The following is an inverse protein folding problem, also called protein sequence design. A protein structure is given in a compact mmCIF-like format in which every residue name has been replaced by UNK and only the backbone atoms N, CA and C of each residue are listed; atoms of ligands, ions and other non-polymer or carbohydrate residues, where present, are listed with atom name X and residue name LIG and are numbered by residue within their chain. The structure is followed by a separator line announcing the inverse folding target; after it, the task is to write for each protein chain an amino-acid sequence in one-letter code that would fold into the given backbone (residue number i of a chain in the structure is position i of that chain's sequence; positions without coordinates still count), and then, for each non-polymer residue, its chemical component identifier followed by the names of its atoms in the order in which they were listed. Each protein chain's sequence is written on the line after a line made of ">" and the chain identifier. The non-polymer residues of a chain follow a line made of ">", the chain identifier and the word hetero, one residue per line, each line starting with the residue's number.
data_IF_368058648915
#
_entry.id   IF_368058648915
#
_cell.length_a   1.000
_cell.length_b   1.000
_cell.length_c   1.000
_cell.angle_alpha   90.00
_cell.angle_beta   90.00
_cell.angle_gamma   90.00
#
_symmetry.space_group_name_H-M   'P 1'
#
loop_
_entity.id
_entity.type
_entity.pdbx_description
1 polymer ?
#
# COMPACT_ATOMS: atom_id res chain seq x y z
N UNK A 1 3.00 10.38 24.52
CA UNK A 1 4.44 10.40 23.99
C UNK A 1 4.38 11.38 23.29
N UNK A 2 5.14 12.10 22.92
CA UNK A 2 4.97 13.25 21.27
C UNK A 2 5.23 11.92 20.27
N UNK A 3 4.52 12.54 19.45
CA UNK A 3 5.12 11.53 17.90
C UNK A 3 6.06 11.91 17.05
N UNK A 4 6.96 12.52 17.40
CA UNK A 4 8.23 12.42 17.23
C UNK A 4 9.29 11.86 18.26
N UNK A 5 9.14 11.80 19.34
CA UNK A 5 10.26 11.19 20.19
C UNK A 5 9.77 9.17 19.89
N UNK A 6 8.44 9.08 19.06
CA UNK A 6 8.20 7.41 19.03
C UNK A 6 9.13 7.81 17.67
N UNK A 7 9.23 8.13 16.48
CA UNK A 7 9.95 8.05 15.18
C UNK A 7 11.73 8.18 15.40
N UNK A 8 11.97 9.06 16.44
CA UNK A 8 13.24 9.04 16.77
C UNK A 8 13.40 7.57 17.83
N UNK A 9 12.57 7.26 18.54
CA UNK A 9 12.88 5.97 18.65
C UNK A 9 12.97 4.70 17.47
N UNK A 10 12.49 5.07 17.32
CA UNK A 10 11.56 3.93 15.67
C UNK A 10 12.85 4.25 15.16
N UNK A 11 13.91 4.96 14.95
CA UNK A 11 14.83 5.09 13.86
C UNK A 11 16.10 4.58 14.44
N UNK A 12 15.98 4.27 15.61
CA UNK A 12 17.32 3.22 16.61
C UNK A 12 17.43 1.52 16.35
N UNK A 13 16.17 1.20 15.71
CA UNK A 13 15.91 -0.06 15.50
C UNK A 13 15.24 -0.60 14.13
N UNK A 14 14.86 0.72 13.46
CA UNK A 14 14.17 0.20 12.21
C UNK A 14 15.59 0.67 11.52
N UNK A 15 16.16 0.50 10.69
CA UNK A 15 17.39 0.63 9.57
C UNK A 15 16.56 0.75 8.39
N UNK A 16 16.86 2.70 7.55
CA UNK A 16 16.96 2.06 6.50
C UNK A 16 17.85 2.48 5.72
N UNK A 17 18.54 1.85 4.39
CA UNK A 17 19.50 1.92 3.54
C UNK A 17 18.70 3.12 2.22
N UNK A 18 17.76 4.04 2.04
CA UNK A 18 17.01 4.44 0.85
C UNK A 18 16.23 5.15 1.85
N UNK A 19 16.61 6.55 1.84
CA UNK A 19 15.88 7.62 2.17
C UNK A 19 14.98 8.12 1.54
N UNK A 20 13.69 8.86 1.91
CA UNK A 20 12.17 9.02 1.01
C UNK A 20 12.68 10.18 0.58
N UNK A 21 13.00 10.94 1.14
CA UNK A 21 12.73 12.39 0.68
C UNK A 21 11.36 12.62 -0.05
N UNK A 22 10.60 11.67 0.15
CA UNK A 22 8.96 11.74 -0.71
C UNK A 22 8.17 13.01 -0.12
N UNK A 23 8.17 13.88 -1.12
CA UNK A 23 7.36 14.69 -1.41
C UNK A 23 6.23 14.74 -1.71
N UNK A 24 5.11 14.52 -0.34
CA UNK A 24 3.78 14.17 -0.32
C UNK A 24 3.00 15.21 -0.06
N UNK A 25 2.06 15.35 -1.05
CA UNK A 25 0.80 16.65 -1.28
C UNK A 25 0.00 16.27 -0.18
N UNK A 26 0.02 16.50 1.14
CA UNK A 26 -0.58 16.59 1.92
C UNK A 26 -1.92 17.35 1.68
N UNK A 27 -2.34 18.14 1.09
CA UNK A 27 -3.48 19.00 0.76
C UNK A 27 -4.40 18.33 -0.33
N UNK A 28 -3.69 17.26 -1.17
CA UNK A 28 -3.91 16.50 -1.89
C UNK A 28 -4.41 15.10 -1.07
N UNK A 29 -3.71 14.39 -0.31
CA UNK A 29 -4.10 13.74 0.73
C UNK A 29 -5.46 14.08 1.29
N UNK A 30 -5.91 15.15 2.12
CA UNK A 30 -6.58 15.49 2.92
C UNK A 30 -7.90 15.46 1.85
N UNK A 31 -8.24 15.97 0.83
CA UNK A 31 -9.34 16.08 -0.39
C UNK A 31 -9.72 14.78 -0.02
N UNK A 32 -8.67 13.88 -0.96
CA UNK A 32 -9.45 12.35 -1.07
C UNK A 32 -9.64 11.89 0.07
N UNK A 33 -8.58 11.70 1.08
CA UNK A 33 -9.44 11.55 2.42
C UNK A 33 -10.89 11.65 2.91
N UNK A 34 -10.91 12.98 3.07
CA UNK A 34 -12.08 13.42 3.63
C UNK A 34 -11.87 13.79 4.95
N UNK A 35 -9.85 13.57 5.56
CA UNK A 35 -9.77 13.87 6.91
C UNK A 35 -8.36 13.96 6.66
N UNK A 36 -7.70 14.78 7.69
CA UNK A 36 -5.84 14.57 7.78
C UNK A 36 -5.45 13.35 8.20
N UNK A 37 -4.50 12.81 8.41
CA UNK A 37 -3.62 12.04 9.33
C UNK A 37 -3.03 11.72 10.19
N UNK A 38 -2.42 10.82 11.11
CA UNK A 38 -1.59 11.11 12.18
C UNK A 38 -0.20 12.04 11.94
N UNK A 39 0.00 12.62 12.78
CA UNK A 39 1.25 13.15 12.81
C UNK A 39 2.08 12.14 12.83
N UNK A 40 2.34 11.06 13.48
CA UNK A 40 3.37 10.33 13.53
C UNK A 40 3.27 9.40 12.14
N UNK A 41 2.12 9.07 10.95
CA UNK A 41 2.32 8.28 10.32
C UNK A 41 2.91 9.41 9.19
N UNK A 42 2.93 11.28 9.65
CA UNK A 42 3.54 11.80 8.47
C UNK A 42 4.36 12.17 8.67
N UNK A 43 4.99 11.93 10.35
CA UNK A 43 6.23 11.74 10.90
C UNK A 43 7.25 10.98 9.86
N UNK A 44 6.38 9.39 9.98
CA UNK A 44 7.32 8.17 9.50
C UNK A 44 7.26 8.28 7.79
N UNK A 45 6.05 8.86 6.98
CA UNK A 45 6.48 9.38 5.84
C UNK A 45 7.44 10.32 5.29
N UNK A 46 7.86 10.91 6.15
CA UNK A 46 8.79 12.26 5.99
C UNK A 46 9.89 11.42 6.31
N UNK A 47 10.66 10.19 7.44
CA UNK A 47 11.47 9.60 7.37
C UNK A 47 12.17 8.77 6.51
N UNK A 48 10.66 7.51 6.18
CA UNK A 48 10.94 6.34 5.72
C UNK A 48 10.19 6.36 4.50
N UNK A 49 9.07 7.24 3.86
CA UNK A 49 8.23 6.86 2.70
C UNK A 49 7.59 5.74 2.75
N UNK A 50 6.97 5.20 1.66
CA UNK A 50 5.63 4.11 2.05
C UNK A 50 7.04 3.27 1.13
N UNK A 51 6.80 1.91 1.96
CA UNK A 51 7.61 0.36 1.37
C UNK A 51 7.36 -0.41 2.24
N UNK A 52 8.11 -1.48 2.44
CA UNK A 52 7.88 -2.79 3.46
C UNK A 52 9.49 -2.42 4.61
N UNK A 53 8.66 -3.34 5.58
CA UNK A 53 9.05 -3.43 6.94
C UNK A 53 9.70 -5.16 6.78
N UNK A 54 10.57 -5.25 6.05
CA UNK A 54 10.80 -7.44 5.95
C UNK A 54 9.31 -7.40 5.02
N UNK A 55 8.15 -8.27 6.01
CA UNK A 55 7.17 -8.78 4.98
C UNK A 55 6.02 -7.86 5.14
N UNK A 56 5.71 -6.53 6.29
CA UNK A 56 4.86 -5.85 6.60
C UNK A 56 5.05 -4.56 5.55
N UNK A 57 3.99 -3.94 4.67
CA UNK A 57 3.83 -2.90 3.74
C UNK A 57 3.22 -1.81 4.64
N UNK A 58 4.17 -1.30 4.46
CA UNK A 58 3.61 0.47 4.95
C UNK A 58 2.63 1.43 3.45
N UNK A 59 1.95 1.45 3.51
CA UNK A 59 1.01 2.23 2.54
C UNK A 59 1.28 3.21 2.65
N UNK A 60 1.76 3.88 1.11
CA UNK A 60 1.92 5.75 1.02
C UNK A 60 0.45 5.97 1.20
N UNK A 61 -0.21 7.63 1.40
CA UNK A 61 -1.20 7.66 1.20
C UNK A 61 -2.23 7.72 -0.24
N UNK A 62 -1.36 8.08 -0.65
CA UNK A 62 -2.20 7.83 -2.44
C UNK A 62 -1.39 7.15 -3.37
N UNK A 63 -1.58 6.31 -4.61
CA UNK A 63 -0.97 5.71 -5.47
C UNK A 63 0.40 6.66 -6.02
N UNK A 64 1.81 5.95 -6.03
CA UNK A 64 2.75 6.42 -6.67
C UNK A 64 2.98 6.49 -7.53
N UNK A 65 3.13 7.26 -8.69
CA UNK A 65 2.91 7.05 -10.16
C UNK A 65 4.13 5.69 -10.88
N UNK A 66 4.76 5.24 -10.19
CA UNK A 66 5.41 4.28 -10.72
C UNK A 66 5.10 2.94 -10.99
N UNK A 67 4.10 2.37 -10.67
CA UNK A 67 3.45 1.56 -10.69
C UNK A 67 3.36 0.50 -9.68
N UNK A 68 3.64 0.77 -8.50
CA UNK A 68 3.36 0.81 -6.92
C UNK A 68 1.62 1.05 -6.88
N UNK A 69 1.12 0.04 -6.94
CA UNK A 69 -0.50 0.05 -6.67
C UNK A 69 -1.02 0.33 -5.13
N UNK A 70 0.02 -0.04 -4.01
CA UNK A 70 -0.59 -0.26 -2.89
C UNK A 70 -0.66 1.11 -2.16
N UNK A 71 -1.81 1.55 -1.82
CA UNK A 71 -1.87 2.82 -1.28
C UNK A 71 -3.13 2.77 -0.02
N UNK A 72 -3.16 3.66 0.69
CA UNK A 72 -4.23 3.92 1.64
C UNK A 72 -5.72 4.18 1.23
N UNK A 73 -5.42 4.77 -0.21
CA UNK A 73 -6.80 5.18 -1.14
C UNK A 73 -7.52 3.78 -1.54
N UNK A 74 -6.04 2.97 -2.10
CA UNK A 74 -6.47 1.46 -2.84
C UNK A 74 -7.07 0.73 -1.73
N UNK A 75 -7.03 0.79 -0.53
CA UNK A 75 -7.29 -0.32 0.09
C UNK A 75 -8.12 -0.25 1.11
N UNK A 76 -9.05 0.98 0.93
CA UNK A 76 -9.77 1.67 2.01
C UNK A 76 -11.02 0.33 1.76
N UNK A 77 -11.17 0.06 0.45
CA UNK A 77 -12.85 -0.35 0.65
C UNK A 77 -12.58 -1.65 0.68
N UNK A 78 -11.39 -2.60 0.98
CA UNK A 78 -11.40 -3.76 1.11
C UNK A 78 -10.99 -3.78 2.59
N UNK A 79 -10.42 -3.22 3.22
CA UNK A 79 -10.62 -2.98 4.49
C UNK A 79 -11.66 -2.95 5.14
N UNK A 80 -12.77 -2.00 4.66
CA UNK A 80 -14.14 -1.53 4.94
C UNK A 80 -14.90 -2.94 5.03
N UNK A 81 -14.52 -3.30 4.18
CA UNK A 81 -15.66 -4.50 4.12
C UNK A 81 -15.12 -6.02 5.22
N UNK A 82 -13.96 -5.89 5.08
CA UNK A 82 -13.14 -7.06 5.99
C UNK A 82 -14.02 -6.35 7.75
N UNK A 83 -14.08 -5.25 8.39
CA UNK A 83 -14.51 -4.66 8.94
C UNK A 83 -15.98 -5.17 9.42
N UNK A 84 -17.12 -5.01 8.09
CA UNK A 84 -18.13 -4.95 8.06
C UNK A 84 -18.48 -6.35 8.05
N UNK A 85 -17.87 -7.35 7.53
CA UNK A 85 -17.93 -8.85 7.36
C UNK A 85 -17.77 -9.63 8.78
N UNK A 86 -17.01 -9.08 9.54
CA UNK A 86 -16.81 -9.62 10.81
C UNK A 86 -17.31 -8.83 11.99
N UNK A 87 -17.91 -7.55 11.75
CA UNK A 87 -18.70 -7.05 13.04
C UNK A 87 -17.70 -6.17 13.46
N UNK A 88 -16.82 -5.69 13.11
CA UNK A 88 -15.39 -4.82 13.67
C UNK A 88 -14.85 -5.41 14.65
N UNK A 89 -14.18 -4.64 15.73
CA UNK A 89 -13.32 -5.03 16.94
C UNK A 89 -14.10 -5.19 17.79
N UNK A 90 -14.17 -6.40 18.87
CA UNK A 90 -14.87 -6.49 20.01
C UNK A 90 -15.34 -5.45 21.14
N UNK A 91 -16.57 -4.67 21.00
CA UNK A 91 -16.83 -3.60 22.08
C UNK A 91 -16.43 -2.53 21.35
N UNK A 92 -16.72 -2.91 20.24
CA UNK A 92 -16.64 -1.42 19.21
C UNK A 92 -17.53 -1.27 18.89
N UNK A 93 -18.39 -0.07 18.87
CA UNK A 93 -19.53 0.40 18.11
C UNK A 93 -19.38 1.16 17.08
N UNK A 94 -18.13 1.64 16.24
CA UNK A 94 -18.19 2.39 15.39
C UNK A 94 -18.50 1.34 13.80
N UNK A 95 -18.66 2.53 12.98
CA UNK A 95 -18.70 1.47 11.14
C UNK A 95 -18.18 1.56 10.91
N UNK A 96 -17.64 0.91 9.91
CA UNK A 96 -16.41 0.43 8.49
C UNK A 96 -16.08 2.09 8.01
N UNK A 97 -16.86 3.06 7.90
CA UNK A 97 -16.43 4.26 7.96
C UNK A 97 -15.61 5.11 8.32
N UNK A 98 -15.24 4.23 10.34
CA UNK A 98 -14.65 5.06 10.97
C UNK A 98 -13.55 3.72 11.00
N UNK A 99 -12.99 3.41 9.96
CA UNK A 99 -11.70 2.51 9.94
C UNK A 99 -10.92 3.07 8.64
N UNK A 100 -9.68 3.17 8.74
CA UNK A 100 -8.92 3.67 7.68
C UNK A 100 -7.12 2.97 7.81
N UNK A 101 -6.90 2.22 6.81
CA UNK A 101 -5.69 1.44 6.44
C UNK A 101 -4.72 1.89 6.36
N UNK A 102 -3.39 1.28 6.72
CA UNK A 102 -2.41 1.99 6.73
C UNK A 102 -1.35 1.21 6.49
N UNK A 103 -1.61 -0.45 7.02
CA UNK A 103 -0.72 -1.60 6.23
C UNK A 103 -1.03 -2.75 6.08
N UNK A 104 -0.36 -3.70 5.48
CA UNK A 104 -0.66 -4.86 4.93
C UNK A 104 0.49 -5.92 5.46
N UNK A 105 0.20 -6.88 5.61
CA UNK A 105 1.14 -8.21 5.89
C UNK A 105 0.70 -9.45 5.27
N UNK A 106 2.16 -9.75 4.54
CA UNK A 106 2.33 -10.81 3.93
C UNK A 106 1.23 -11.95 3.96
N UNK A 107 0.94 -12.67 5.60
CA UNK A 107 -0.37 -13.50 5.61
C UNK A 107 -1.39 -12.56 6.53
N UNK A 108 -1.71 -11.65 5.27
CA UNK A 108 -3.02 -11.30 5.45
C UNK A 108 -3.56 -10.70 6.53
N UNK A 109 -2.53 -10.24 7.82
CA UNK A 109 -3.20 -8.82 8.29
C UNK A 109 -2.75 -7.64 7.81
N UNK A 110 -4.50 -6.58 8.31
CA UNK A 110 -4.70 -5.92 7.89
C UNK A 110 -4.31 -4.82 8.89
N UNK A 111 -3.74 -4.02 8.95
CA UNK A 111 -3.47 -2.35 9.98
C UNK A 111 -4.25 -1.24 9.09
N UNK A 112 -4.81 -0.81 10.22
CA UNK A 112 -4.77 0.71 10.22
C UNK A 112 -5.60 1.33 11.40
N UNK A 113 -6.43 2.21 11.39
CA UNK A 113 -6.59 3.31 12.52
C UNK A 113 -8.11 3.23 12.75
N UNK A 114 -8.64 3.15 14.07
CA UNK A 114 -10.21 3.81 14.50
C UNK A 114 -10.23 4.65 14.56
N UNK A 115 -10.63 5.74 13.76
CA UNK A 115 -11.25 7.14 13.69
C UNK A 115 -12.26 7.76 14.84
N UNK A 116 -11.38 7.60 16.17
CA UNK A 116 -12.40 7.28 17.17
C UNK A 116 -12.82 9.04 17.58
N UNK A 117 -12.68 9.87 17.31
CA UNK A 117 -12.52 11.27 17.21
C UNK A 117 -11.69 12.76 16.55
N UNK A 118 -12.12 14.10 16.88
CA UNK A 118 -10.79 15.06 15.85
C UNK A 118 -9.63 14.85 16.21
N UNK A 119 -9.28 14.47 17.31
CA UNK A 119 -7.70 13.80 17.76
C UNK A 119 -6.85 13.01 17.07
N UNK A 120 -6.42 13.66 16.01
CA UNK A 120 -6.22 12.37 15.59
C UNK A 120 -4.78 11.41 15.53
N UNK A 121 -3.88 11.81 17.05
CA UNK A 121 -3.17 11.35 17.16
C UNK A 121 -3.24 10.39 18.31
N UNK A 122 -4.98 10.25 18.59
CA UNK A 122 -5.73 9.63 19.40
C UNK A 122 -6.22 8.11 18.76
N UNK A 123 -5.84 8.35 17.46
CA UNK A 123 -6.74 7.15 16.80
C UNK A 123 -5.70 5.97 17.26
N UNK A 124 -6.59 4.82 17.82
CA UNK A 124 -5.80 3.60 18.08
C UNK A 124 -5.99 2.74 17.03
N UNK A 125 -4.88 2.04 16.81
CA UNK A 125 -4.10 0.73 15.75
C UNK A 125 -4.83 -0.49 15.80
N UNK A 126 -5.93 -0.46 14.69
CA UNK A 126 -6.77 -1.78 14.75
C UNK A 126 -5.77 -2.50 13.80
N UNK A 127 -5.68 -3.92 14.00
CA UNK A 127 -5.66 -4.99 13.40
C UNK A 127 -6.31 -6.56 13.03
N UNK A 128 -6.71 -6.52 11.59
CA UNK A 128 -7.28 -7.74 11.34
C UNK A 128 -6.21 -8.82 11.09
N UNK A 129 -6.69 -10.06 11.89
CA UNK A 129 -5.66 -11.29 11.51
C UNK A 129 -6.24 -12.67 11.38
N UNK A 130 -5.79 -12.78 10.01
CA UNK A 130 -6.89 -14.04 9.44
C UNK A 130 -7.06 -15.19 9.93
N UNK A 131 -6.29 -15.45 11.11
CA UNK A 131 -5.79 -16.69 11.37
C UNK A 131 -6.34 -16.77 12.75
N UNK A 132 -6.70 -15.46 13.43
CA UNK A 132 -7.40 -15.51 15.09
C UNK A 132 -8.44 -15.40 15.01
N UNK A 133 -9.47 -15.46 16.15
CA UNK A 133 -10.40 -15.49 16.48
C UNK A 133 -10.31 -14.92 18.71
N UNK A 134 -10.99 -13.46 18.04
CA UNK A 134 -11.51 -12.84 17.09
C UNK A 134 -10.51 -12.37 16.01
N UNK A 135 -10.89 -12.26 14.68
CA UNK A 135 -10.29 -11.59 13.78
C UNK A 135 -9.74 -10.11 14.21
N UNK A 136 -10.86 -9.18 14.68
CA UNK A 136 -9.90 -7.81 15.36
C UNK A 136 -9.12 -7.98 16.10
N UNK A 137 -8.29 -7.21 16.64
CA UNK A 137 -7.57 -6.61 17.51
C UNK A 137 -7.22 -4.78 17.59
N UNK A 138 -7.59 -4.43 18.94
CA UNK A 138 -7.21 -2.67 18.70
C UNK A 138 -6.21 -2.61 20.20
N UNK A 139 -5.37 -1.71 19.81
CA UNK A 139 -4.17 -1.08 20.43
C UNK A 139 -4.57 0.24 20.38
N UNK A 140 -4.23 0.40 21.77
CA UNK A 140 -4.43 1.64 22.57
C UNK A 140 -3.41 2.41 22.22
N UNK A 141 -2.32 2.77 21.08
CA UNK A 141 -1.12 3.42 20.80
C UNK A 141 -1.00 3.75 19.09
N UNK A 142 -0.46 5.00 19.14
CA UNK A 142 -0.32 5.60 17.40
C UNK A 142 0.02 4.37 16.72
N UNK A 143 0.66 4.75 15.38
CA UNK A 143 1.39 3.51 14.21
C UNK A 143 2.91 3.09 14.77
N UNK A 144 3.52 4.69 14.81
CA UNK A 144 4.70 4.27 15.09
C UNK A 144 5.23 3.51 16.80
N UNK A 145 4.78 3.97 17.85
CA UNK A 145 4.45 3.72 19.16
C UNK A 145 4.22 2.17 18.82
N UNK A 146 3.11 1.95 17.80
CA UNK A 146 2.68 0.20 17.56
C UNK A 146 3.79 -1.00 16.97
N UNK A 147 5.08 0.03 16.04
CA UNK A 147 5.89 -0.65 15.05
C UNK A 147 6.63 -1.11 16.28
N UNK A 148 7.19 0.62 16.82
CA UNK A 148 8.59 0.13 17.74
C UNK A 148 8.00 -1.23 18.90
N UNK A 149 6.81 -0.96 19.47
CA UNK A 149 6.43 -2.13 20.40
C UNK A 149 6.37 -3.23 19.64
N UNK A 150 6.14 -3.39 18.48
CA UNK A 150 6.31 -4.94 17.95
C UNK A 150 7.51 -5.32 17.63
N UNK A 151 8.73 -4.77 17.13
CA UNK A 151 9.63 -4.97 17.17
C UNK A 151 10.70 -4.99 18.37
N UNK A 152 9.77 -4.60 19.73
CA UNK A 152 10.94 -4.48 20.65
C UNK A 152 10.17 -5.58 21.79
N UNK A 153 8.89 -6.18 21.15
CA UNK A 153 8.40 -7.46 21.82
C UNK A 153 7.39 -6.94 23.11
N UNK A 154 7.06 -5.63 23.43
CA UNK A 154 6.45 -5.03 24.65
C UNK A 154 4.78 -5.06 24.82
N UNK A 155 4.23 -6.07 23.47
CA UNK A 155 3.04 -6.27 23.69
C UNK A 155 2.94 -7.39 24.99
N UNK A 156 1.76 -8.37 25.10
CA UNK A 156 1.63 -9.45 26.32
C UNK A 156 1.94 -10.47 25.35
N UNK A 157 1.67 -10.27 23.95
CA UNK A 157 1.29 -11.40 22.57
C UNK A 157 1.80 -10.62 21.42
N UNK A 158 2.10 -11.40 20.36
CA UNK A 158 1.80 -10.86 19.19
C UNK A 158 1.04 -10.46 18.41
N UNK A 159 0.79 -8.98 18.23
CA UNK A 159 -0.19 -8.59 17.69
C UNK A 159 -0.42 -8.73 15.88
N UNK A 160 0.37 -9.64 15.59
CA UNK A 160 0.07 -10.18 14.07
C UNK A 160 -0.20 -11.52 13.83
N UNK A 161 -0.64 -12.14 12.89
CA UNK A 161 -0.68 -13.82 12.77
C UNK A 161 0.64 -14.06 12.48
N UNK A 162 1.46 -13.91 12.64
CA UNK A 162 3.00 -14.16 12.21
C UNK A 162 4.13 -13.38 13.24
N UNK A 163 5.28 -14.00 13.22
CA UNK A 163 6.29 -14.16 14.48
C UNK A 163 7.39 -13.39 13.66
N UNK A 164 7.68 -12.55 12.32
CA UNK A 164 8.31 -12.44 11.57
C UNK A 164 8.85 -10.99 11.83
N UNK A 165 8.01 -10.54 12.71
CA UNK A 165 8.08 -8.65 12.99
C UNK A 165 8.87 -8.78 14.57
N UNK A 166 8.19 -10.17 15.21
CA UNK A 166 7.93 -9.97 17.01
C UNK A 166 9.35 -9.95 17.10
N UNK A 167 9.72 -8.91 18.46
CA UNK A 167 11.20 -9.28 18.96
C UNK A 167 12.24 -9.07 17.67
N UNK A 168 12.31 -8.27 16.64
CA UNK A 168 13.27 -8.98 16.01
C UNK A 168 13.50 -6.87 14.54
N UNK A 169 14.50 -6.76 14.73
CA UNK A 169 15.15 -5.50 13.92
C UNK A 169 14.48 -5.43 12.83
N UNK A 170 13.69 -4.66 12.14
CA UNK A 170 13.11 -4.86 10.92
C UNK A 170 13.90 -3.96 9.78
N UNK A 171 14.29 -4.93 8.37
CA UNK A 171 14.76 -3.50 7.59
C UNK A 171 13.88 -3.11 6.58
N UNK A 172 13.80 -1.99 6.37
CA UNK A 172 12.40 -1.04 5.79
C UNK A 172 13.48 -1.03 4.26
N UNK A 173 12.61 -1.09 3.23
CA UNK A 173 13.13 -1.02 1.50
C UNK A 173 11.84 0.00 1.00
N UNK A 174 12.40 1.07 1.22
CA UNK A 174 11.19 2.03 -0.15
C UNK A 174 10.79 1.26 -1.39
N UNK A 175 9.44 1.59 -0.87
CA UNK A 175 9.18 0.96 -2.55
C UNK A 175 9.54 1.03 -4.31
N UNK A 176 10.35 2.61 -4.35
CA UNK A 176 11.19 3.14 -5.84
C UNK A 176 11.98 1.57 -5.89
N UNK A 177 12.92 2.09 -4.61
CA UNK A 177 14.09 0.84 -4.22
C UNK A 177 13.80 -0.50 -4.54
N UNK A 178 12.72 -1.10 -4.10
CA UNK A 178 11.75 -2.48 -4.50
C UNK A 178 11.74 -2.58 -5.81
N UNK A 179 10.94 -1.67 -6.43
CA UNK A 179 10.67 -1.96 -7.90
C UNK A 179 11.78 -1.80 -8.95
N UNK A 180 13.19 -0.59 -8.37
CA UNK A 180 14.25 -0.85 -8.71
C UNK A 180 15.36 -2.38 -8.86
N UNK A 181 15.00 -3.08 -7.84
CA UNK A 181 15.49 -4.54 -7.87
C UNK A 181 15.06 -5.19 -8.72
N UNK A 182 13.61 -5.37 -8.62
CA UNK A 182 12.46 -6.39 -9.42
C UNK A 182 13.28 -6.10 -10.73
N UNK A 183 13.36 -4.97 -11.36
CA UNK A 183 13.45 -4.49 -12.59
C UNK A 183 14.95 -5.26 -12.79
N UNK A 184 15.70 -5.25 -11.86
CA UNK A 184 17.35 -5.46 -12.06
C UNK A 184 17.15 -7.19 -11.97
N UNK A 185 16.19 -7.46 -11.43
CA UNK A 185 16.14 -8.93 -11.50
C UNK A 185 16.73 -9.85 -9.75
N UNK A 186 16.58 -8.69 -9.15
CA UNK A 186 17.17 -8.78 -7.98
C UNK A 186 15.82 -9.09 -6.76
N UNK A 187 15.95 -9.93 -5.79
CA UNK A 187 14.59 -10.05 -4.66
C UNK A 187 14.30 -8.61 -4.35
N UNK A 188 13.46 -7.81 -4.82
CA UNK A 188 12.85 -6.57 -3.82
C UNK A 188 13.63 -6.17 -2.31
N UNK A 189 13.18 -7.08 -1.48
CA UNK A 189 13.73 -6.95 0.07
C UNK A 189 15.46 -7.13 0.02
N UNK A 190 15.94 -8.03 -0.14
CA UNK A 190 17.63 -8.48 0.06
C UNK A 190 17.94 -7.97 -0.85
N UNK A 191 18.07 -7.90 -2.03
CA UNK A 191 18.84 -7.22 -3.14
C UNK A 191 19.70 -8.44 -3.83
N UNK A 192 19.81 -9.52 -3.85
CA UNK A 192 20.21 -10.70 -3.92
C UNK A 192 19.42 -11.04 -5.40
N UNK A 193 20.19 -11.78 -6.15
CA UNK A 193 19.78 -12.23 -7.07
C UNK A 193 18.87 -12.84 -6.93
N UNK A 194 17.67 -12.93 -7.92
CA UNK A 194 16.22 -13.57 -7.35
C UNK A 194 16.31 -15.13 -8.76
N UNK A 195 16.66 -16.11 -7.90
CA UNK A 195 16.27 -17.34 -8.90
C UNK A 195 15.05 -17.06 -9.78
N UNK A 196 14.06 -16.22 -9.43
CA UNK A 196 12.83 -16.44 -10.33
C UNK A 196 12.30 -15.87 -11.20
N UNK A 197 13.43 -15.02 -11.59
CA UNK A 197 13.57 -14.00 -12.38
C UNK A 197 13.02 -13.88 -13.67
N UNK A 198 13.23 -15.18 -14.41
CA UNK A 198 13.40 -15.49 -15.97
C UNK A 198 11.63 -16.21 -15.88
N UNK A 199 10.99 -16.27 -14.82
CA UNK A 199 9.40 -16.60 -14.89
C UNK A 199 8.36 -15.82 -14.88
N UNK A 200 8.67 -14.58 -14.31
CA UNK A 200 7.57 -13.17 -14.20
C UNK A 200 8.04 -12.07 -15.25
N UNK A 201 9.41 -11.97 -16.15
CA UNK A 201 9.67 -11.68 -17.14
C UNK A 201 9.62 -11.83 -18.48
N UNK A 202 8.48 -12.54 -18.81
CA UNK A 202 7.39 -12.68 -19.98
C UNK A 202 6.96 -11.17 -20.26
N UNK A 203 7.71 -10.98 -20.77
CA UNK A 203 7.00 -9.67 -21.83
C UNK A 203 6.07 -10.36 -22.78
N UNK A 204 4.95 -10.07 -22.74
CA UNK A 204 3.59 -10.47 -23.97
C UNK A 204 4.24 -10.25 -25.03
N UNK A 205 4.50 -11.41 -25.43
CA UNK A 205 5.35 -11.48 -27.19
C UNK A 205 4.39 -10.44 -27.70
N UNK A 206 5.63 -9.38 -28.00
CA UNK A 206 4.87 -8.19 -29.22
C UNK A 206 4.06 -9.10 -29.87
N UNK A 207 2.64 -8.67 -29.92
CA UNK A 207 1.34 -8.74 -30.73
C UNK A 207 2.16 -8.74 -32.30
N UNK A 208 1.92 -9.54 -33.35
CA UNK A 208 2.39 -9.17 -34.39
C UNK A 208 1.78 -7.99 -35.10
N UNK A 209 2.25 -7.14 -35.42
CA UNK A 209 2.13 -5.65 -36.45
C UNK A 209 1.13 -6.39 -37.08
N UNK A 210 -0.25 -6.38 -37.07
CA UNK A 210 -1.40 -6.62 -38.34
C UNK A 210 -1.09 -5.37 -39.35
N UNK A 211 0.03 -5.85 -40.66
CA UNK A 211 -0.15 -5.31 -41.72
C UNK A 211 -0.78 -4.62 -41.52
N UNK A 212 -0.93 -3.62 -41.97
CA UNK A 212 -2.54 -2.38 -42.18
C UNK A 212 -2.65 -3.21 -44.04
N UNK A 213 -4.17 -3.74 -44.18
CA UNK A 213 -4.71 -4.11 -45.45
C UNK A 213 -4.50 -2.94 -45.72
N UNK A 214 -3.80 -2.54 -47.06
CA UNK A 214 -3.45 -1.59 -48.21
C UNK A 214 -4.87 -2.22 -49.00
N UNK A 215 -5.89 -1.22 -48.60
CA UNK A 215 -6.85 -1.38 -49.78
C UNK A 215 -6.58 -0.76 -50.67
N UNK A 216 -6.73 -1.35 -52.08
CA UNK A 216 -6.90 -0.58 -53.45
C UNK A 216 -7.95 0.12 -53.65
N UNK A 217 -7.50 1.14 -54.63
CA UNK A 217 -8.49 2.85 -55.05
C UNK A 217 -9.42 1.86 -55.83
N UNK A 218 -10.76 2.03 -55.22
CA UNK A 218 -12.13 2.08 -55.68
C UNK A 218 -12.15 2.66 -56.71
N UNK A 219 -12.23 1.69 -58.23
CA UNK A 219 -12.18 2.40 -59.89
C UNK A 219 -13.76 2.82 -60.02
N UNK A 220 -13.67 4.02 -60.62
CA UNK A 220 -14.84 4.79 -60.96
C UNK A 220 -15.46 4.18 -61.77
N UNK A 221 -16.86 3.99 -61.60
CA UNK A 221 -18.29 3.38 -62.53
C UNK A 221 -18.23 4.45 -63.58
N UNK A 222 -17.77 4.11 -64.93
CA UNK A 222 -18.53 5.17 -65.99
C UNK A 222 -19.76 5.43 -65.98
N UNK A 223 -19.82 6.58 -66.14
CA UNK A 223 -21.62 6.78 -66.07
C UNK A 223 -22.33 6.29 -67.20
N UNK A 224 -23.15 6.07 -67.34
CA UNK A 224 -24.31 5.84 -68.45
C UNK A 224 -24.98 6.96 -69.13
N UNK A 225 -24.51 7.55 -70.11
CA UNK A 225 -25.25 8.44 -70.74
C UNK A 225 -26.89 8.25 -70.73
N UNK A 226 -27.70 9.00 -70.57
CA UNK A 226 -29.12 8.95 -70.74
C UNK A 226 -29.63 9.83 -71.75
N UNK A 227 -29.54 9.71 -73.03
CA UNK A 227 -30.15 11.05 -74.16
C UNK A 227 -31.67 10.47 -73.81
N UNK A 228 -32.01 11.93 -74.05
CA UNK A 228 -33.31 12.94 -73.81
C UNK A 228 -33.61 12.81 -75.24
N UNK A 229 -34.62 12.07 -75.84
CA UNK A 229 -35.28 12.84 -77.16
C UNK A 229 -36.52 12.90 -76.81
N UNK A 230 -37.11 13.84 -76.97
CA UNK A 230 -38.49 14.65 -77.01
C UNK A 230 -39.63 15.01 -75.76
#
# INVERSE_FOLDING_TARGET
>A
MDSRTEIEALQQILHHEWGADEQVDWTAVEAQLSTPLPADYRDFMAVYGGGCIDDLIVLPPLPTGNGWQASITGHIVGFRELWNMDGGAPGVELGADRVLPWGSGCNANELGWLMTGRNLDQWPVVVWRRHENPHWALFNCGMAEFLRRLMTAEFDECPLSDLSLWGRVGTFVHHEEQERRFHAGLDPMTGEPNPYTGMFNRQPARAPRRQALVVPPATPKSGLAVSASR
#
